data_IF_135460897580
#
_entry.id   IF_135460897580
#
_cell.length_a   1.000
_cell.length_b   1.000
_cell.length_c   1.000
_cell.angle_alpha   90.00
_cell.angle_beta   90.00
_cell.angle_gamma   90.00
#
_symmetry.space_group_name_H-M   'P 1'
#
loop_
_entity.id
_entity.type
_entity.pdbx_description
1 polymer ?
#
# COMPACT_ATOMS: atom_id res chain seq x y z
N UNK A 1 13.36 -20.22 5.44
CA UNK A 1 12.25 -19.25 4.45
C UNK A 1 13.03 -18.33 4.50
N UNK A 2 13.36 -17.09 3.72
CA UNK A 2 13.78 -15.63 3.86
C UNK A 2 12.54 -15.08 4.38
N UNK A 3 12.93 -14.27 5.04
CA UNK A 3 11.81 -13.18 5.66
C UNK A 3 11.86 -11.73 4.54
N UNK A 4 10.44 -11.53 4.21
CA UNK A 4 10.76 -10.02 3.27
C UNK A 4 9.36 -9.12 3.94
N UNK A 5 9.86 -7.62 3.74
CA UNK A 5 9.25 -6.60 4.41
C UNK A 5 7.92 -6.64 2.94
N UNK A 6 6.31 -6.32 3.05
CA UNK A 6 5.81 -6.16 1.81
C UNK A 6 5.78 -4.67 1.87
N UNK A 7 5.73 -3.90 1.54
CA UNK A 7 5.25 -2.64 1.16
C UNK A 7 4.17 -2.00 0.10
N UNK A 8 2.78 -1.87 0.72
CA UNK A 8 1.90 -1.63 -0.26
C UNK A 8 1.94 0.06 -0.42
N UNK A 9 1.39 0.43 -1.20
CA UNK A 9 1.21 1.69 -1.64
C UNK A 9 -0.07 1.98 -2.27
N UNK A 10 -0.50 3.34 -2.39
CA UNK A 10 -1.79 3.66 -3.40
C UNK A 10 -1.11 5.43 -3.64
N UNK A 11 -1.01 6.33 -4.37
CA UNK A 11 -1.26 7.16 -4.75
C UNK A 11 -2.15 8.03 -5.54
N UNK A 12 -2.83 8.92 -4.99
CA UNK A 12 -4.11 9.45 -5.69
C UNK A 12 -4.24 11.48 -5.23
N UNK A 13 -4.95 11.94 -5.74
CA UNK A 13 -5.23 13.70 -5.09
C UNK A 13 -4.30 14.36 -5.63
N UNK A 14 -3.40 13.95 -6.85
CA UNK A 14 -2.73 14.77 -7.71
C UNK A 14 -2.59 16.34 -8.06
N UNK A 15 -2.29 17.60 -7.05
CA UNK A 15 -2.27 18.34 -7.35
C UNK A 15 -0.97 19.11 -8.70
N UNK A 16 -1.52 19.56 -9.65
CA UNK A 16 -0.07 19.87 -10.91
C UNK A 16 0.21 21.25 -10.87
N UNK A 17 1.31 21.81 -10.79
CA UNK A 17 1.64 23.25 -11.36
C UNK A 17 2.59 23.23 -12.95
N UNK A 18 2.33 24.32 -13.39
CA UNK A 18 3.06 24.64 -14.44
C UNK A 18 4.04 24.84 -13.97
N UNK A 19 4.92 23.66 -14.47
CA UNK A 19 6.37 23.65 -14.43
C UNK A 19 7.05 24.99 -14.90
N UNK A 20 8.34 25.19 -14.09
CA UNK A 20 9.30 25.91 -14.59
C UNK A 20 10.30 25.86 -15.87
N UNK A 21 9.53 25.89 -17.18
CA UNK A 21 9.97 25.88 -18.05
C UNK A 21 9.11 24.82 -19.24
N UNK A 22 9.27 25.08 -20.09
CA UNK A 22 8.60 23.90 -21.61
C UNK A 22 6.84 23.60 -21.02
N UNK A 23 6.58 24.41 -20.42
CA UNK A 23 5.05 23.49 -20.26
C UNK A 23 4.75 22.32 -19.73
N UNK A 24 6.05 22.00 -19.31
CA UNK A 24 5.29 20.69 -18.17
C UNK A 24 4.82 20.30 -16.77
N UNK A 25 3.76 19.84 -16.87
CA UNK A 25 3.22 20.21 -15.22
C UNK A 25 3.65 19.46 -14.32
N UNK A 26 3.99 19.92 -13.41
CA UNK A 26 4.90 19.14 -12.22
C UNK A 26 3.93 18.86 -11.19
N UNK A 27 4.06 17.38 -10.58
CA UNK A 27 3.35 17.10 -9.18
C UNK A 27 3.94 18.04 -8.11
N UNK A 28 3.21 18.69 -7.59
CA UNK A 28 3.19 19.57 -5.86
C UNK A 28 3.20 18.89 -4.97
N UNK A 29 1.52 18.33 -4.95
CA UNK A 29 0.79 17.64 -3.61
C UNK A 29 0.37 16.61 -4.21
N UNK A 30 0.35 15.03 -3.64
CA UNK A 30 -0.54 14.01 -3.65
C UNK A 30 -0.76 13.28 -2.13
N UNK A 31 -1.65 12.54 -1.96
CA UNK A 31 -1.83 11.79 -0.73
C UNK A 31 -1.02 10.62 -1.09
N UNK A 32 -0.69 9.47 -0.03
CA UNK A 32 0.25 8.47 0.04
C UNK A 32 -0.85 7.87 1.13
N UNK A 33 -1.14 6.72 0.71
CA UNK A 33 -1.40 5.09 1.39
C UNK A 33 -0.28 4.25 1.86
N UNK A 34 0.09 3.94 3.02
CA UNK A 34 0.93 3.26 2.95
C UNK A 34 0.82 1.84 3.60
N UNK A 35 0.47 0.86 3.60
CA UNK A 35 0.58 -0.10 3.78
C UNK A 35 1.65 -1.70 4.16
N UNK A 36 1.93 -1.74 5.39
CA UNK A 36 3.11 -2.71 5.82
C UNK A 36 3.24 -3.74 6.47
N UNK A 37 3.43 -5.27 6.04
CA UNK A 37 3.93 -6.08 6.75
C UNK A 37 5.33 -6.74 6.61
N UNK A 38 5.82 -6.81 7.84
CA UNK A 38 6.42 -7.60 7.96
C UNK A 38 6.68 -9.08 8.39
N UNK A 39 7.33 -10.32 7.60
CA UNK A 39 6.68 -11.60 7.51
C UNK A 39 7.40 -11.78 9.17
N UNK A 40 8.15 -11.40 9.60
CA UNK A 40 8.84 -11.53 11.00
C UNK A 40 7.87 -11.64 11.96
N UNK A 41 6.97 -10.48 11.66
CA UNK A 41 5.65 -10.41 12.87
C UNK A 41 5.05 -11.33 13.44
N UNK A 42 4.80 -11.79 11.74
CA UNK A 42 3.82 -13.09 11.12
C UNK A 42 4.29 -14.59 12.31
N UNK A 43 6.11 -14.82 12.23
CA UNK A 43 7.03 -15.86 12.72
C UNK A 43 6.66 -15.58 14.11
N UNK A 44 7.02 -14.40 14.40
CA UNK A 44 6.98 -14.18 15.85
C UNK A 44 5.62 -14.18 16.80
N UNK A 45 4.38 -14.26 15.89
CA UNK A 45 3.33 -14.37 16.66
C UNK A 45 2.94 -15.62 16.42
N UNK A 46 3.32 -16.34 15.27
CA UNK A 46 3.19 -17.87 15.44
C UNK A 46 4.27 -18.97 16.46
N UNK A 47 5.43 -18.63 16.37
CA UNK A 47 6.37 -18.93 17.95
C UNK A 47 6.35 -18.87 18.39
N UNK A 48 5.38 -17.59 19.32
CA UNK A 48 5.55 -17.27 20.25
C UNK A 48 3.79 -17.40 21.23
N UNK A 49 3.00 -17.98 20.37
CA UNK A 49 1.67 -18.42 20.28
C UNK A 49 0.86 -16.97 21.10
N UNK A 50 1.02 -16.26 20.14
CA UNK A 50 0.64 -14.59 20.73
C UNK A 50 -0.62 -14.71 20.10
N UNK A 51 -2.05 -14.42 20.89
CA UNK A 51 -3.13 -14.09 20.87
C UNK A 51 -3.36 -12.72 20.45
N UNK A 52 -3.77 -12.42 19.09
CA UNK A 52 -4.24 -11.57 18.58
C UNK A 52 -5.57 -10.85 18.70
N UNK A 53 -6.09 -10.19 19.02
CA UNK A 53 -7.25 -9.43 18.93
C UNK A 53 -8.04 -9.41 17.66
N UNK A 54 -6.97 -8.49 16.90
CA UNK A 54 -7.00 -8.27 15.12
C UNK A 54 -5.80 -8.87 14.42
N UNK A 55 -5.92 -9.70 14.09
CA UNK A 55 -4.90 -10.25 13.15
C UNK A 55 -4.23 -9.24 12.08
N UNK A 56 -5.40 -8.65 11.53
CA UNK A 56 -4.91 -7.34 11.01
C UNK A 56 -4.01 -6.31 11.19
N UNK A 57 -4.11 -6.34 12.48
CA UNK A 57 -2.89 -5.36 12.97
C UNK A 57 -1.70 -5.47 13.14
N UNK A 58 -1.30 -6.79 12.26
CA UNK A 58 -0.33 -6.67 11.82
C UNK A 58 0.45 -5.59 10.60
N UNK A 59 -0.66 -5.28 10.32
CA UNK A 59 -0.20 -4.50 8.69
C UNK A 59 -0.55 -3.16 9.55
N UNK A 60 0.82 -2.75 9.36
CA UNK A 60 1.30 -0.94 9.91
C UNK A 60 0.92 -0.35 8.61
N UNK A 61 -0.19 0.70 8.81
CA UNK A 61 -0.98 1.87 7.59
C UNK A 61 -0.96 2.97 8.18
N UNK A 62 -0.36 3.59 7.42
CA UNK A 62 -0.18 5.14 7.08
C UNK A 62 -0.98 6.17 6.17
N UNK A 63 -1.58 7.15 6.33
CA UNK A 63 -1.95 8.05 5.40
C UNK A 63 -1.13 9.15 5.52
N UNK A 64 -0.71 9.97 4.45
CA UNK A 64 0.17 11.17 3.99
C UNK A 64 -0.29 11.73 3.36
N UNK A 65 -0.91 13.14 3.77
CA UNK A 65 -0.44 13.94 2.84
C UNK A 65 0.58 15.00 2.39
N UNK A 66 0.99 14.43 1.43
CA UNK A 66 2.61 15.24 0.69
C UNK A 66 2.16 16.38 -0.06
N UNK A 67 2.83 17.80 0.76
CA UNK A 67 2.51 19.01 0.22
C UNK A 67 3.24 20.11 1.15
N UNK A 68 3.44 21.21 0.69
CA UNK A 68 4.52 21.92 1.70
C UNK A 68 3.16 22.41 2.85
N UNK A 69 2.36 22.61 2.92
CA UNK A 69 1.12 22.98 3.59
C UNK A 69 0.86 21.79 5.18
N UNK A 70 0.05 22.20 5.83
CA UNK A 70 -0.48 21.21 6.81
C UNK A 70 -1.93 21.10 6.41
N UNK A 71 -2.94 19.97 5.69
CA UNK A 71 -4.01 20.34 5.45
C UNK A 71 -4.73 19.96 6.65
N UNK A 72 -6.16 20.05 6.30
CA UNK A 72 -7.47 19.50 7.63
C UNK A 72 -6.74 17.85 7.78
N UNK A 73 -6.85 17.77 9.05
CA UNK A 73 -7.04 16.33 9.84
C UNK A 73 -8.15 15.36 9.19
N UNK A 74 -7.50 14.55 8.23
CA UNK A 74 -8.60 13.80 7.70
C UNK A 74 -8.49 12.50 8.62
N UNK A 75 -9.18 11.41 9.00
CA UNK A 75 -9.18 10.31 9.67
C UNK A 75 -9.71 9.68 8.65
N UNK A 76 -9.09 8.20 8.96
CA UNK A 76 -9.33 7.15 8.09
C UNK A 76 -9.21 5.47 8.79
N UNK A 77 -9.27 4.30 8.40
CA UNK A 77 -9.71 3.50 9.20
C UNK A 77 -8.61 2.84 10.62
N UNK A 78 -7.43 3.12 10.07
CA UNK A 78 -6.07 3.12 10.79
C UNK A 78 -5.60 3.95 10.99
N UNK A 79 -5.94 5.16 11.34
CA UNK A 79 -5.40 6.37 12.04
C UNK A 79 -5.68 7.50 11.37
N UNK A 80 -5.03 8.42 11.72
CA UNK A 80 -5.36 9.49 11.41
C UNK A 80 -4.28 10.14 9.87
N UNK A 81 -4.39 11.39 8.64
CA UNK A 81 -3.39 11.98 7.81
C UNK A 81 -2.74 12.32 8.71
N UNK A 82 -1.23 11.85 8.50
CA UNK A 82 -0.33 12.85 8.67
C UNK A 82 0.21 13.55 7.64
N UNK A 83 0.40 15.22 7.55
CA UNK A 83 1.22 15.99 6.72
C UNK A 83 2.29 15.55 6.32
N UNK A 84 3.24 15.32 5.47
CA UNK A 84 4.57 15.45 5.49
C UNK A 84 5.11 16.11 4.37
N UNK A 85 6.60 16.68 4.50
CA UNK A 85 7.28 17.06 3.36
C UNK A 85 8.22 15.66 2.73
N UNK A 86 7.93 16.01 1.41
CA UNK A 86 8.08 14.63 0.63
C UNK A 86 10.09 14.75 1.39
N UNK A 87 10.95 15.37 1.64
CA UNK A 87 12.34 14.99 1.66
C UNK A 87 11.60 14.22 3.20
N UNK A 88 11.22 14.34 4.07
CA UNK A 88 10.59 13.38 5.81
C UNK A 88 10.05 12.10 4.94
N UNK A 89 9.55 12.29 3.95
CA UNK A 89 8.93 10.95 3.71
C UNK A 89 9.70 9.85 2.62
N UNK A 90 10.83 10.45 1.86
CA UNK A 90 11.86 10.03 1.50
C UNK A 90 13.20 9.86 2.94
N UNK A 91 13.00 9.80 3.76
CA UNK A 91 13.50 9.43 4.51
C UNK A 91 12.93 8.62 5.54
N UNK A 92 11.61 8.81 5.64
CA UNK A 92 10.64 7.04 6.18
C UNK A 92 10.92 5.97 5.30
N UNK A 93 10.81 6.53 3.93
CA UNK A 93 10.64 5.15 2.72
C UNK A 93 12.08 4.65 2.98
N UNK A 94 13.15 5.30 3.36
CA UNK A 94 14.58 4.95 3.32
C UNK A 94 14.63 3.54 4.85
N UNK A 95 13.90 4.09 5.74
CA UNK A 95 13.77 3.30 6.76
C UNK A 95 13.28 2.38 7.08
N UNK A 96 11.94 2.58 6.63
CA UNK A 96 11.08 1.23 6.01
C UNK A 96 11.86 0.12 5.37
N UNK A 97 12.73 0.44 4.68
CA UNK A 97 13.59 -0.86 3.92
C UNK A 97 14.66 -1.03 4.24
N UNK A 98 15.05 -0.61 5.59
CA UNK A 98 16.60 -0.75 5.89
C UNK A 98 16.50 -2.41 6.28
N UNK A 99 17.88 -2.75 5.76
CA UNK A 99 17.78 -4.02 6.08
C UNK A 99 16.91 -5.18 5.65
N UNK A 100 16.54 -4.94 5.21
CA UNK A 100 15.53 -6.10 4.73
C UNK A 100 15.04 -6.02 3.00
N UNK A 101 14.76 -7.54 2.47
CA UNK A 101 14.17 -7.72 1.42
C UNK A 101 12.73 -7.49 0.70
N UNK A 102 12.82 -6.36 -0.12
CA UNK A 102 11.22 -5.59 -0.14
C UNK A 102 10.71 -6.13 -1.19
N UNK A 103 9.54 -6.21 -1.09
CA UNK A 103 8.29 -6.79 -2.12
C UNK A 103 7.14 -5.48 -2.09
N UNK A 104 7.42 -5.05 -3.59
CA UNK A 104 6.17 -3.50 -3.49
C UNK A 104 4.79 -4.35 -3.85
N UNK A 105 3.59 -4.24 -3.33
CA UNK A 105 2.48 -4.16 -3.82
C UNK A 105 1.98 -2.79 -4.11
N UNK A 106 0.64 -2.98 -5.10
CA UNK A 106 -0.06 -2.29 -5.07
C UNK A 106 -1.43 -2.05 -6.39
N UNK A 107 -1.87 -2.05 -5.58
CA UNK A 107 -3.35 -2.05 -7.21
C UNK A 107 -3.33 -1.36 -8.26
N UNK A 108 -2.81 -1.94 -9.01
CA UNK A 108 -2.69 -1.03 -10.42
C UNK A 108 -1.23 -0.30 -10.34
N UNK A 109 0.13 -0.61 -9.76
CA UNK A 109 1.47 0.02 -9.58
C UNK A 109 1.77 0.87 -10.13
N UNK A 110 1.46 0.80 -12.19
CA UNK A 110 2.38 1.84 -12.38
C UNK A 110 1.72 3.28 -12.42
N UNK A 111 0.90 4.05 -11.75
CA UNK A 111 0.50 5.31 -11.53
C UNK A 111 1.19 5.74 -10.50
N UNK A 112 1.19 4.63 -9.20
CA UNK A 112 1.52 4.79 -7.82
C UNK A 112 3.03 4.96 -7.61
N UNK A 113 3.55 4.42 -8.49
CA UNK A 113 4.95 4.37 -8.46
C UNK A 113 5.97 5.50 -9.46
N UNK A 114 5.16 5.80 -10.82
CA UNK A 114 5.30 7.25 -11.28
C UNK A 114 5.47 8.53 -10.01
N UNK A 115 4.32 8.22 -9.35
CA UNK A 115 4.17 9.59 -8.54
C UNK A 115 5.23 9.33 -7.81
N UNK A 116 5.72 8.55 -6.71
CA UNK A 116 6.67 8.86 -5.92
C UNK A 116 8.17 9.14 -6.95
N UNK A 117 8.49 8.32 -8.03
CA UNK A 117 9.55 8.85 -8.52
C UNK A 117 9.88 10.24 -9.21
N UNK A 118 8.76 11.18 -9.06
CA UNK A 118 8.57 12.62 -9.96
C UNK A 118 9.29 13.26 -8.54
N UNK A 119 8.70 12.48 -7.06
CA UNK A 119 9.59 13.22 -5.96
C UNK A 119 10.74 12.66 -5.53
N UNK A 120 11.71 11.92 -6.59
CA UNK A 120 12.67 10.93 -6.39
C UNK A 120 12.99 10.26 -5.15
N UNK A 121 11.71 9.55 -4.72
CA UNK A 121 11.18 8.62 -3.72
C UNK A 121 11.31 7.10 -4.51
N UNK A 122 11.95 6.29 -3.87
CA UNK A 122 12.35 5.11 -4.83
C UNK A 122 12.18 3.83 -3.42
N UNK A 123 11.82 2.45 -3.66
CA UNK A 123 11.38 1.78 -2.99
C UNK A 123 12.09 0.83 -4.07
N UNK A 124 13.24 0.20 -3.33
CA UNK A 124 14.27 -0.43 -3.79
C UNK A 124 13.55 -2.13 -3.56
N UNK A 125 12.93 -2.53 -4.36
CA UNK A 125 11.79 -3.60 -4.54
C UNK A 125 12.77 -4.97 -5.31
N UNK A 126 12.77 -5.91 -4.37
CA UNK A 126 13.22 -7.29 -5.45
C UNK A 126 11.93 -7.68 -6.49
N UNK A 127 10.96 -7.60 -6.80
CA UNK A 127 10.16 -7.47 -7.13
C UNK A 127 8.67 -6.75 -6.89
N UNK A 128 7.66 -6.19 -7.75
CA UNK A 128 6.17 -5.64 -7.65
C UNK A 128 5.20 -6.69 -7.74
N UNK A 129 4.38 -6.64 -7.08
CA UNK A 129 2.94 -7.35 -7.34
C UNK A 129 1.71 -5.78 -7.50
N UNK A 130 1.54 -6.07 -8.75
CA UNK A 130 -0.24 -5.66 -8.81
C UNK A 130 -1.10 -6.65 -8.67
N UNK A 131 -1.68 -6.23 -7.88
CA UNK A 131 -2.87 -7.02 -7.36
C UNK A 131 -3.85 -7.08 -8.45
N UNK A 132 -4.03 -5.66 -9.38
CA UNK A 132 -4.86 -5.91 -10.50
C UNK A 132 -4.54 -7.20 -11.35
N UNK A 133 -3.41 -7.49 -11.91
CA UNK A 133 -2.83 -8.72 -12.52
C UNK A 133 -2.97 -9.90 -11.14
N UNK A 134 -2.27 -10.07 -10.36
CA UNK A 134 -2.35 -11.20 -9.61
C UNK A 134 -3.29 -11.67 -9.43
N UNK A 135 -4.70 -11.02 -9.00
CA UNK A 135 -5.97 -11.78 -9.05
C UNK A 135 -6.26 -12.95 -10.03
N UNK A 136 -5.48 -13.25 -11.18
CA UNK A 136 -6.16 -14.01 -12.38
C UNK A 136 -5.41 -15.52 -11.76
N UNK A 137 -4.32 -15.45 -11.23
CA UNK A 137 -4.19 -16.56 -10.02
C UNK A 137 -5.17 -17.56 -9.45
N UNK A 138 -5.91 -17.03 -8.66
CA UNK A 138 -7.27 -18.00 -7.95
C UNK A 138 -8.49 -18.03 -8.94
N UNK A 139 -8.84 -17.01 -10.02
CA UNK A 139 -9.96 -16.94 -10.97
C UNK A 139 -9.98 -16.98 -12.03
N UNK A 140 -8.37 -17.70 -12.63
CA UNK A 140 -8.85 -17.74 -13.84
C UNK A 140 -9.15 -16.98 -15.10
N UNK A 141 -9.60 -15.51 -14.54
CA UNK A 141 -10.27 -14.64 -15.43
C UNK A 141 -9.82 -13.45 -15.66
N UNK A 142 -9.42 -13.06 -16.94
CA UNK A 142 -9.39 -11.96 -17.86
C UNK A 142 -9.78 -10.14 -17.65
N UNK A 143 -10.86 -10.88 -16.81
CA UNK A 143 -11.72 -9.27 -16.18
C UNK A 143 -10.81 -8.97 -14.89
N UNK A 144 -10.60 -7.50 -14.92
CA UNK A 144 -9.92 -7.34 -13.45
C UNK A 144 -11.49 -7.00 -12.93
N UNK A 145 -12.03 -7.33 -12.10
CA UNK A 145 -12.49 -7.20 -10.48
C UNK A 145 -11.98 -5.92 -10.08
N UNK A 146 -13.05 -5.12 -8.84
CA UNK A 146 -12.68 -4.22 -8.40
C UNK A 146 -11.90 -4.88 -7.45
N UNK A 147 -11.35 -3.63 -6.45
CA UNK A 147 -11.20 -4.47 -4.83
C UNK A 147 -12.09 -4.55 -3.73
N UNK A 148 -13.49 -3.61 -4.21
CA UNK A 148 -14.39 -4.10 -3.38
C UNK A 148 -14.70 -5.66 -3.70
N UNK A 149 -14.98 -5.92 -4.97
CA UNK A 149 -15.54 -7.14 -5.41
C UNK A 149 -14.84 -8.48 -4.97
N UNK A 150 -13.65 -8.32 -5.46
CA UNK A 150 -12.27 -9.38 -4.87
C UNK A 150 -12.62 -9.49 -3.16
N UNK A 151 -12.37 -8.39 -2.19
CA UNK A 151 -12.83 -7.96 -0.76
C UNK A 151 -13.93 -8.93 -0.62
N UNK A 152 -15.16 -8.81 -1.32
CA UNK A 152 -16.49 -9.59 -0.92
C UNK A 152 -16.32 -11.24 -1.15
N UNK A 153 -15.54 -11.44 -2.32
CA UNK A 153 -15.18 -12.82 -2.67
C UNK A 153 -14.91 -13.35 -1.81
N UNK A 154 -13.60 -12.87 -0.59
CA UNK A 154 -13.13 -13.37 -0.35
C UNK A 154 -13.37 -13.15 1.48
N UNK A 155 -14.80 -12.88 1.81
CA UNK A 155 -15.27 -12.42 3.14
C UNK A 155 -14.39 -11.44 4.25
N UNK A 156 -13.62 -10.61 3.42
CA UNK A 156 -13.14 -9.39 4.09
C UNK A 156 -13.74 -8.26 4.40
N UNK A 157 -14.11 -7.84 5.86
CA UNK A 157 -14.92 -7.13 6.07
C UNK A 157 -14.60 -5.94 5.92
N UNK A 158 -14.90 -5.02 4.95
CA UNK A 158 -14.30 -3.53 5.24
C UNK A 158 -15.58 -2.60 5.38
N UNK A 159 -15.00 -1.15 5.86
CA UNK A 159 -16.38 -0.35 6.34
C UNK A 159 -16.75 0.62 4.88
N UNK A 160 -16.72 0.61 4.44
CA UNK A 160 -17.10 1.08 3.16
C UNK A 160 -16.27 1.92 2.24
N UNK A 161 -15.62 3.20 3.12
CA UNK A 161 -14.55 4.25 2.88
C UNK A 161 -13.68 3.42 2.09
N UNK A 162 -13.70 2.92 0.92
CA UNK A 162 -12.37 3.14 -0.27
C UNK A 162 -12.39 4.08 -0.82
N UNK A 163 -11.44 4.78 -1.26
CA UNK A 163 -11.06 6.02 -2.08
C UNK A 163 -10.41 7.05 -1.28
N UNK A 164 -10.05 6.01 0.31
CA UNK A 164 -8.88 6.72 0.74
C UNK A 164 -7.61 6.25 0.83
N UNK A 165 -6.63 6.67 0.11
CA UNK A 165 -5.37 5.84 0.05
C UNK A 165 -5.01 4.71 0.75
N UNK A 166 -4.75 5.11 2.49
CA UNK A 166 -4.35 4.21 3.50
C UNK A 166 -4.80 3.08 3.42
N UNK A 167 -6.45 3.39 3.68
CA UNK A 167 -7.65 2.13 3.37
C UNK A 167 -7.17 1.41 1.91
N UNK A 168 -7.54 2.14 1.09
CA UNK A 168 -6.97 0.74 -0.14
C UNK A 168 -5.81 0.36 -0.03
N UNK A 169 -4.29 0.90 0.24
CA UNK A 169 -3.13 0.39 0.56
C UNK A 169 -3.24 -1.03 1.85
N UNK A 170 -4.05 -0.60 2.78
CA UNK A 170 -4.17 -2.02 3.59
C UNK A 170 -5.09 -3.04 3.04
N UNK A 171 -6.22 -2.63 2.50
CA UNK A 171 -7.38 -3.69 2.11
C UNK A 171 -6.29 -4.26 0.87
N UNK A 172 -6.07 -3.76 -0.25
CA UNK A 172 -4.89 -4.15 -0.99
C UNK A 172 -4.24 -5.34 -0.50
N UNK A 173 -3.54 -4.53 0.17
CA UNK A 173 -2.45 -5.90 1.14
C UNK A 173 -3.08 -7.06 1.48
N UNK A 174 -3.85 -6.82 2.29
CA UNK A 174 -4.98 -7.92 3.29
C UNK A 174 -5.92 -9.05 2.18
N UNK A 175 -6.00 -8.42 1.04
CA UNK A 175 -6.54 -8.74 -0.17
C UNK A 175 -5.64 -9.79 -0.68
N UNK A 176 -4.67 -9.21 -0.91
CA UNK A 176 -3.15 -10.28 -1.89
C UNK A 176 -2.86 -11.38 -0.42
N UNK A 177 -2.85 -11.65 0.84
CA UNK A 177 -2.70 -12.37 1.55
C UNK A 177 -3.74 -13.51 1.57
N UNK A 178 -4.99 -13.13 1.41
CA UNK A 178 -6.15 -13.63 1.04
C UNK A 178 -6.05 -14.61 0.18
N UNK A 179 -5.93 -13.59 -1.49
CA UNK A 179 -5.74 -14.74 -2.23
C UNK A 179 -4.72 -16.04 -2.13
N UNK A 180 -3.81 -15.56 -1.47
CA UNK A 180 -2.70 -16.33 -1.78
C UNK A 180 -3.10 -17.37 -1.02
N UNK A 181 -3.59 -17.67 0.43
CA UNK A 181 -4.51 -18.26 0.90
C UNK A 181 -5.70 -19.41 0.60
N UNK A 182 -6.24 -18.24 -0.36
CA UNK A 182 -7.68 -19.36 -1.30
C UNK A 182 -6.71 -19.63 -2.44
N UNK A 183 -5.87 -19.76 -2.96
CA UNK A 183 -5.26 -20.38 -3.97
C UNK A 183 -4.54 -21.36 -3.32
N UNK A 184 -4.06 -21.62 -2.56
CA UNK A 184 -3.26 -22.31 -1.57
C UNK A 184 -4.83 -23.92 -1.10
N UNK A 185 -5.46 -22.86 -1.06
CA UNK A 185 -7.19 -24.09 -0.60
C UNK A 185 -7.73 -24.56 -1.71
N UNK A 186 -7.18 -24.22 -2.52
CA UNK A 186 -7.98 -24.86 -3.81
C UNK A 186 -7.14 -26.31 -4.20
N UNK A 187 -6.09 -26.09 -4.47
CA UNK A 187 -5.32 -26.83 -4.49
C UNK A 187 -5.57 -28.57 -3.58
#
# INVERSE_FOLDING_TARGET
MRDVKLICIDADNIVREPGQGDGKKQIKSFHLGVAILDTRDIRDVVNRQYKLDTPSDLIQTYQFAVEDSVPQVEHFYFGDTEAIFAQDLKAKVVAWQEGRDIVSVAYSAHHDLFILKDFGIYLNHAFCIDLAQAQYIPFQSAIVLSLAVIMNRLSIRYHGRLHIQGNDAHYTLRTLLGLAALDFYRE
#
